data_IF_618464262559
#
_entry.id   IF_618464262559
#
_cell.length_a   1.000
_cell.length_b   1.000
_cell.length_c   1.000
_cell.angle_alpha   90.00
_cell.angle_beta   90.00
_cell.angle_gamma   90.00
#
_symmetry.space_group_name_H-M   'P 1'
#
loop_
_entity.id
_entity.type
_entity.pdbx_description
1 polymer ?
#
# COMPACT_ATOMS: atom_id res chain seq x y z
N UNK A 1 59.92 11.56 -9.37
CA UNK A 1 61.01 11.41 -9.71
C UNK A 1 61.06 12.06 -11.21
N UNK A 2 61.50 13.38 -11.22
CA UNK A 2 61.33 14.61 -11.83
C UNK A 2 63.03 14.35 -12.81
N UNK A 3 62.56 14.60 -14.20
CA UNK A 3 63.66 14.49 -14.84
C UNK A 3 63.72 15.59 -15.81
N UNK A 4 64.57 16.58 -15.77
CA UNK A 4 64.74 17.24 -16.66
C UNK A 4 64.99 17.38 -17.71
N UNK A 5 64.78 18.01 -19.05
CA UNK A 5 65.29 17.76 -20.01
C UNK A 5 66.07 19.31 -20.56
N UNK A 6 67.21 19.35 -20.57
CA UNK A 6 68.23 20.17 -21.06
C UNK A 6 67.39 20.87 -22.56
N UNK A 7 67.21 21.91 -22.56
CA UNK A 7 67.02 22.54 -24.02
C UNK A 7 68.35 22.97 -25.21
N UNK A 8 68.97 22.59 -25.91
CA UNK A 8 69.68 23.04 -27.00
C UNK A 8 69.78 23.68 -27.73
N UNK A 9 69.95 25.20 -28.05
CA UNK A 9 69.44 25.69 -29.10
C UNK A 9 70.70 25.96 -29.77
N UNK A 10 70.64 25.27 -31.02
CA UNK A 10 71.49 25.53 -31.98
C UNK A 10 70.77 26.39 -33.73
N UNK A 11 71.19 27.68 -33.84
CA UNK A 11 70.62 28.58 -34.86
C UNK A 11 71.67 27.99 -35.75
N UNK A 12 71.04 27.30 -36.93
CA UNK A 12 71.66 27.15 -38.53
C UNK A 12 70.54 27.61 -39.31
N UNK A 13 71.38 28.33 -40.34
CA UNK A 13 70.90 29.06 -40.85
C UNK A 13 69.69 28.77 -41.78
N UNK A 14 69.05 29.57 -42.84
CA UNK A 14 68.13 29.10 -43.88
C UNK A 14 68.61 28.70 -45.33
N UNK A 15 68.11 27.29 -45.23
CA UNK A 15 68.07 26.57 -46.57
C UNK A 15 66.67 26.30 -46.73
N UNK A 16 65.94 26.16 -47.40
CA UNK A 16 64.66 25.95 -48.02
C UNK A 16 64.06 24.36 -47.78
N UNK A 17 64.09 23.66 -46.30
CA UNK A 17 63.81 22.24 -46.35
C UNK A 17 62.17 22.33 -46.50
N UNK A 18 62.00 21.45 -47.63
CA UNK A 18 60.50 20.97 -48.26
C UNK A 18 60.32 19.86 -46.96
N UNK A 19 59.84 20.59 -45.99
CA UNK A 19 58.58 20.07 -45.04
C UNK A 19 58.39 18.50 -45.77
N UNK A 20 58.86 17.48 -45.89
CA UNK A 20 58.68 16.27 -45.76
C UNK A 20 57.26 15.70 -45.41
N UNK A 21 55.85 16.01 -46.05
CA UNK A 21 54.65 14.80 -45.80
C UNK A 21 55.51 13.75 -44.36
N UNK A 22 54.71 13.57 -43.38
CA UNK A 22 55.06 12.52 -42.71
C UNK A 22 54.62 11.31 -43.52
N UNK A 23 55.04 10.09 -42.78
CA UNK A 23 54.54 9.02 -43.80
C UNK A 23 53.17 8.08 -43.21
N UNK A 24 52.42 7.70 -44.40
CA UNK A 24 51.12 7.56 -44.53
C UNK A 24 50.65 7.40 -43.21
N UNK A 25 49.68 7.78 -42.62
CA UNK A 25 48.95 6.70 -41.51
C UNK A 25 48.20 5.90 -42.21
N UNK A 26 47.63 4.95 -41.16
CA UNK A 26 47.07 3.41 -41.88
C UNK A 26 46.14 3.52 -42.59
N UNK A 27 45.86 2.89 -44.08
CA UNK A 27 44.34 3.25 -44.31
C UNK A 27 44.13 1.68 -45.09
N UNK A 28 42.69 1.96 -44.06
CA UNK A 28 41.76 0.55 -43.83
C UNK A 28 41.23 0.78 -45.37
N UNK A 29 41.47 -0.78 -45.74
CA UNK A 29 40.53 -0.85 -47.27
C UNK A 29 39.33 -0.63 -46.95
N UNK A 30 38.70 -0.32 -48.09
CA UNK A 30 37.07 -0.43 -48.60
C UNK A 30 36.36 -2.06 -48.09
N UNK A 31 37.07 -3.45 -48.24
CA UNK A 31 36.79 -4.59 -47.52
C UNK A 31 36.73 -4.76 -46.03
N UNK A 32 37.94 -4.32 -45.36
CA UNK A 32 37.93 -3.77 -43.84
C UNK A 32 36.85 -2.75 -42.88
N UNK A 33 36.21 -1.68 -43.81
CA UNK A 33 35.23 -0.60 -43.58
C UNK A 33 33.98 -1.59 -43.48
N UNK A 34 33.71 -2.24 -45.04
CA UNK A 34 32.81 -2.86 -45.21
C UNK A 34 32.34 -4.15 -44.19
N UNK A 35 33.31 -4.59 -43.44
CA UNK A 35 33.62 -5.89 -42.86
C UNK A 35 32.99 -5.48 -41.51
N UNK A 36 33.70 -4.32 -41.01
CA UNK A 36 33.78 -3.78 -40.12
C UNK A 36 31.81 -3.45 -39.85
N UNK A 37 31.20 -2.65 -40.50
CA UNK A 37 30.27 -2.03 -41.34
C UNK A 37 29.03 -3.59 -40.86
N UNK A 38 29.65 -4.30 -41.66
CA UNK A 38 28.53 -5.75 -41.51
C UNK A 38 28.67 -6.53 -40.35
N UNK A 39 29.48 -6.37 -39.58
CA UNK A 39 29.94 -6.20 -38.63
C UNK A 39 28.60 -5.96 -37.26
N UNK A 40 28.99 -4.22 -37.50
CA UNK A 40 27.88 -3.43 -36.62
C UNK A 40 26.17 -3.77 -37.30
N UNK A 41 26.02 -3.76 -38.18
CA UNK A 41 24.53 -4.26 -39.11
C UNK A 41 24.55 -5.42 -38.02
N UNK A 42 24.71 -6.66 -37.93
CA UNK A 42 24.99 -7.15 -37.51
C UNK A 42 24.23 -7.41 -35.80
N UNK A 43 25.57 -6.94 -35.15
CA UNK A 43 25.26 -6.66 -33.52
C UNK A 43 23.95 -5.78 -33.60
N UNK A 44 23.62 -4.59 -34.62
CA UNK A 44 22.46 -3.74 -34.64
C UNK A 44 21.10 -4.71 -34.75
N UNK A 45 21.16 -5.91 -35.46
CA UNK A 45 19.98 -6.70 -35.52
C UNK A 45 19.99 -7.50 -34.86
N UNK A 46 20.98 -8.05 -33.71
CA UNK A 46 20.87 -8.94 -32.35
C UNK A 46 20.49 -7.76 -31.42
N UNK A 47 20.74 -6.28 -31.44
CA UNK A 47 20.10 -5.28 -30.40
C UNK A 47 18.53 -5.24 -30.59
N UNK A 48 17.96 -5.26 -32.23
CA UNK A 48 17.05 -4.86 -32.40
C UNK A 48 16.10 -6.27 -31.90
N UNK A 49 16.50 -7.41 -32.00
CA UNK A 49 16.11 -8.47 -31.53
C UNK A 49 16.01 -8.77 -29.73
N UNK A 50 16.98 -8.23 -29.56
CA UNK A 50 17.17 -8.15 -27.80
C UNK A 50 16.28 -6.67 -27.53
N UNK A 51 16.34 -5.62 -28.27
CA UNK A 51 15.07 -4.77 -27.67
C UNK A 51 13.60 -5.14 -27.70
N UNK A 52 13.22 -6.22 -28.81
CA UNK A 52 12.31 -6.80 -28.73
C UNK A 52 11.77 -7.38 -27.17
N UNK A 53 12.93 -8.78 -26.85
CA UNK A 53 13.03 -9.42 -26.27
C UNK A 53 13.07 -8.62 -24.49
N UNK A 54 13.61 -7.36 -24.78
CA UNK A 54 13.76 -6.68 -23.49
C UNK A 54 12.50 -6.05 -23.11
N UNK A 55 11.28 -5.43 -24.32
CA UNK A 55 10.11 -4.90 -24.48
C UNK A 55 9.20 -5.97 -23.59
N UNK A 56 9.45 -7.37 -24.01
CA UNK A 56 8.81 -8.65 -23.39
C UNK A 56 8.68 -8.79 -21.94
N UNK A 57 10.12 -8.78 -21.75
CA UNK A 57 10.45 -8.41 -20.34
C UNK A 57 9.61 -7.72 -19.33
N UNK A 58 10.20 -6.12 -19.95
CA UNK A 58 9.79 -5.20 -19.36
C UNK A 58 8.29 -5.07 -19.19
N UNK A 59 7.41 -5.74 -19.95
CA UNK A 59 5.79 -5.54 -19.90
C UNK A 59 5.60 -6.98 -18.59
N UNK A 60 6.14 -8.06 -18.62
CA UNK A 60 6.29 -9.10 -17.66
C UNK A 60 6.91 -8.33 -16.34
N UNK A 61 7.89 -7.54 -15.90
CA UNK A 61 7.84 -6.66 -14.95
C UNK A 61 7.20 -6.17 -14.50
N UNK A 62 6.06 -5.40 -15.05
CA UNK A 62 4.98 -4.58 -15.28
C UNK A 62 3.60 -5.48 -14.36
N UNK A 63 3.44 -6.92 -15.25
CA UNK A 63 2.79 -7.91 -14.25
C UNK A 63 3.02 -8.14 -12.99
N UNK A 64 4.57 -8.58 -12.76
CA UNK A 64 4.87 -8.90 -11.45
C UNK A 64 4.70 -7.67 -10.28
N UNK A 65 5.17 -6.19 -10.80
CA UNK A 65 4.55 -5.14 -10.27
C UNK A 65 3.29 -4.98 -9.54
N UNK A 66 2.10 -5.45 -10.26
CA UNK A 66 0.83 -5.61 -10.33
C UNK A 66 0.72 -6.96 -9.38
N UNK A 67 0.80 -8.15 -9.62
CA UNK A 67 1.11 -9.07 -8.65
C UNK A 67 1.46 -8.67 -7.50
N UNK A 68 2.47 -7.77 -6.90
CA UNK A 68 2.88 -7.50 -5.82
C UNK A 68 2.25 -6.44 -5.36
N UNK A 69 1.82 -5.30 -6.03
CA UNK A 69 0.66 -4.53 -5.18
C UNK A 69 -0.63 -5.19 -4.52
N UNK A 70 -1.10 -6.06 -5.42
CA UNK A 70 -2.60 -6.97 -4.87
C UNK A 70 -2.11 -8.19 -4.04
N UNK A 71 -0.83 -8.64 -3.89
CA UNK A 71 -0.54 -9.70 -2.33
C UNK A 71 -0.08 -8.82 -1.21
N UNK A 72 0.88 -7.34 -1.42
CA UNK A 72 1.00 -6.75 -0.55
C UNK A 72 -0.91 -6.13 0.17
N UNK A 73 -1.76 -5.79 -0.63
CA UNK A 73 -3.04 -5.53 -0.13
C UNK A 73 -3.74 -6.67 0.42
N UNK A 74 -3.78 -7.62 0.03
CA UNK A 74 -4.27 -9.35 0.51
C UNK A 74 -3.48 -8.98 2.08
N UNK A 75 -2.30 -8.77 2.24
CA UNK A 75 -1.77 -8.70 3.40
C UNK A 75 -1.83 -8.02 4.03
N UNK A 76 -2.22 -6.79 3.96
CA UNK A 76 -2.75 -5.38 4.42
C UNK A 76 -4.30 -5.92 5.16
N UNK A 77 -5.03 -6.51 3.65
CA UNK A 77 -6.81 -7.22 4.14
C UNK A 77 -6.64 -8.23 5.49
N UNK A 78 -5.38 -9.06 5.52
CA UNK A 78 -5.40 -10.52 6.15
C UNK A 78 -5.28 -9.79 7.66
N UNK A 79 -4.08 -8.81 7.82
CA UNK A 79 -3.81 -7.81 9.15
C UNK A 79 -5.35 -7.22 9.42
N UNK A 80 -6.03 -6.51 9.15
CA UNK A 80 -7.31 -5.69 9.51
C UNK A 80 -7.98 -6.87 9.63
N UNK A 81 -8.42 -8.01 9.03
CA UNK A 81 -8.90 -9.28 9.63
C UNK A 81 -8.56 -9.87 11.09
N UNK A 82 -7.27 -9.76 10.86
CA UNK A 82 -7.34 -10.59 12.35
C UNK A 82 -7.16 -9.83 13.56
N UNK A 83 -6.64 -7.88 13.32
CA UNK A 83 -7.46 -7.25 14.60
C UNK A 83 -8.62 -7.08 15.02
N UNK A 84 -9.65 -7.51 13.79
CA UNK A 84 -10.82 -7.32 13.86
C UNK A 84 -11.65 -8.75 14.57
N UNK A 85 -10.96 -9.99 13.99
CA UNK A 85 -11.39 -11.36 14.55
C UNK A 85 -10.56 -10.98 16.36
N UNK A 86 -9.58 -10.58 16.84
CA UNK A 86 -8.88 -10.26 17.99
C UNK A 86 -9.78 -9.59 18.98
N UNK A 87 -10.50 -8.12 18.45
CA UNK A 87 -11.56 -7.50 19.23
C UNK A 87 -12.39 -8.05 19.56
N UNK A 88 -13.11 -8.89 18.50
CA UNK A 88 -14.27 -9.71 19.04
C UNK A 88 -13.98 -10.83 20.07
N UNK A 89 -12.72 -11.74 20.17
CA UNK A 89 -12.51 -13.01 20.87
C UNK A 89 -12.51 -11.86 22.46
N UNK A 90 -11.65 -10.64 22.02
CA UNK A 90 -11.74 -10.42 23.86
C UNK A 90 -13.32 -9.52 23.89
N UNK A 91 -13.54 -9.33 23.15
CA UNK A 91 -15.05 -9.40 23.77
C UNK A 91 -15.68 -10.21 24.31
N UNK A 92 -15.63 -11.26 23.22
CA UNK A 92 -16.56 -13.03 23.97
C UNK A 92 -15.84 -12.97 25.14
N UNK A 93 -14.88 -13.19 25.58
CA UNK A 93 -14.24 -13.56 26.59
C UNK A 93 -14.74 -12.76 27.78
N UNK A 94 -14.89 -11.22 27.59
CA UNK A 94 -15.52 -10.31 28.70
C UNK A 94 -16.98 -10.76 29.16
N UNK A 95 -17.66 -11.00 28.08
CA UNK A 95 -19.21 -11.35 28.45
C UNK A 95 -19.26 -12.98 28.71
N UNK A 96 -18.24 -13.88 28.18
CA UNK A 96 -18.30 -15.40 29.50
C UNK A 96 -17.91 -15.18 30.25
N UNK A 97 -17.08 -14.46 30.68
CA UNK A 97 -16.31 -13.52 32.55
C UNK A 97 -17.62 -13.02 33.29
N UNK A 98 -18.32 -12.43 32.42
CA UNK A 98 -19.46 -11.83 33.38
C UNK A 98 -20.49 -12.66 33.25
N UNK A 99 -20.81 -13.45 32.11
CA UNK A 99 -22.03 -14.70 32.18
C UNK A 99 -21.62 -15.65 33.61
N UNK A 100 -20.40 -15.94 33.98
CA UNK A 100 -20.16 -16.61 34.90
C UNK A 100 -19.73 -15.84 36.36
N UNK A 101 -19.67 -14.83 35.98
CA UNK A 101 -19.72 -14.26 37.32
C UNK A 101 -21.57 -14.18 37.96
N UNK A 102 -22.00 -13.66 36.89
CA UNK A 102 -23.87 -13.91 37.00
C UNK A 102 -24.28 -14.95 37.32
N UNK A 103 -23.62 -15.89 36.71
CA UNK A 103 -24.48 -17.37 37.43
C UNK A 103 -24.00 -18.32 38.51
N UNK A 104 -22.92 -17.70 39.34
CA UNK A 104 -22.27 -17.69 40.41
C UNK A 104 -23.39 -17.25 41.85
N UNK A 105 -23.48 -15.31 40.90
CA UNK A 105 -24.56 -15.22 41.97
C UNK A 105 -25.60 -15.15 41.75
N UNK A 106 -26.28 -15.94 41.04
CA UNK A 106 -27.26 -16.82 40.80
C UNK A 106 -27.48 -17.67 41.66
N UNK A 107 -26.24 -18.97 41.54
CA UNK A 107 -26.12 -19.75 42.77
C UNK A 107 -26.40 -19.41 44.30
N UNK A 108 -25.57 -18.33 44.33
CA UNK A 108 -25.70 -17.68 46.07
C UNK A 108 -27.17 -17.76 46.68
N UNK A 109 -27.92 -16.72 45.38
CA UNK A 109 -29.36 -16.93 45.33
C UNK A 109 -30.15 -17.72 45.68
N UNK A 110 -29.99 -18.73 45.49
CA UNK A 110 -30.77 -20.43 45.69
C UNK A 110 -30.39 -20.56 46.87
N UNK A 111 -28.72 -20.81 47.46
CA UNK A 111 -27.89 -20.72 48.52
C UNK A 111 -29.15 -20.06 49.64
N UNK A 112 -28.91 -18.79 49.26
CA UNK A 112 -29.82 -17.84 50.11
C UNK A 112 -31.61 -18.23 50.57
N UNK A 113 -32.12 -18.41 49.66
CA UNK A 113 -33.51 -18.80 49.32
C UNK A 113 -34.05 -19.92 50.00
N UNK A 114 -32.99 -20.76 50.25
CA UNK A 114 -32.55 -22.41 50.91
C UNK A 114 -32.42 -22.07 51.94
N UNK A 115 -31.66 -21.64 52.67
CA UNK A 115 -31.23 -20.88 53.92
C UNK A 115 -32.42 -20.36 54.44
N UNK A 116 -33.56 -19.37 54.06
CA UNK A 116 -34.76 -18.88 54.51
C UNK A 116 -35.98 -20.15 54.63
N UNK A 117 -36.04 -21.09 53.57
CA UNK A 117 -36.91 -21.93 53.59
C UNK A 117 -36.26 -23.08 54.97
N UNK A 118 -35.01 -23.14 55.10
CA UNK A 118 -34.98 -24.24 56.29
C UNK A 118 -34.91 -23.69 57.31
N UNK A 119 -34.55 -22.31 57.79
CA UNK A 119 -34.93 -21.14 58.81
C UNK A 119 -36.43 -21.84 59.15
N UNK A 120 -37.08 -21.35 58.13
CA UNK A 120 -38.82 -21.45 58.39
C UNK A 120 -39.21 -22.75 58.65
N UNK A 121 -38.84 -24.00 57.85
CA UNK A 121 -39.25 -25.39 58.56
C UNK A 121 -38.77 -25.86 59.84
N UNK A 122 -37.56 -25.07 60.23
CA UNK A 122 -36.98 -25.17 61.28
C UNK A 122 -37.75 -24.48 62.77
N UNK A 123 -37.98 -23.48 61.95
CA UNK A 123 -39.29 -22.27 63.40
C UNK A 123 -40.31 -23.15 63.69
N UNK A 124 -41.25 -23.54 62.24
CA UNK A 124 -42.64 -24.36 62.00
C UNK A 124 -42.36 -25.91 63.10
N UNK A 125 -41.07 -26.44 62.91
CA UNK A 125 -40.88 -27.77 63.71
C UNK A 125 -40.86 -27.00 64.97
N UNK A 126 -39.74 -26.58 65.51
CA UNK A 126 -39.42 -26.19 67.02
C UNK A 126 -40.69 -25.47 67.69
N UNK A 127 -41.75 -24.79 66.93
CA UNK A 127 -43.15 -24.50 67.54
C UNK A 127 -44.01 -25.75 67.70
N UNK A 128 -43.59 -26.39 67.28
CA UNK A 128 -45.08 -27.77 67.61
C UNK A 128 -45.63 -27.95 65.77
N UNK A 129 -45.92 -29.26 65.59
CA UNK A 129 -47.18 -29.14 64.29
C UNK A 129 -48.79 -28.35 64.46
N UNK A 130 -48.57 -27.43 65.43
CA UNK A 130 -50.07 -26.95 65.51
C UNK A 130 -50.43 -25.83 64.59
N UNK A 131 -49.38 -25.59 63.72
CA UNK A 131 -49.73 -25.00 62.35
C UNK A 131 -50.27 -25.63 61.28
N UNK A 132 -51.58 -25.26 61.07
CA UNK A 132 -52.63 -25.83 60.24
C UNK A 132 -53.27 -27.05 60.46
N UNK A 133 -53.28 -27.38 61.53
CA UNK A 133 -54.27 -28.22 62.36
C UNK A 133 -55.45 -27.89 62.68
N UNK A 134 -56.50 -27.93 62.59
CA UNK A 134 -57.81 -28.16 63.24
C UNK A 134 -57.50 -27.69 64.97
N UNK A 135 -57.10 -28.18 65.31
CA UNK A 135 -56.34 -27.97 66.98
C UNK A 135 -55.73 -26.90 67.24
N UNK A 136 -55.21 -25.90 66.21
CA UNK A 136 -54.59 -24.57 66.37
C UNK A 136 -56.30 -23.79 66.30
N UNK A 137 -57.10 -23.95 66.18
CA UNK A 137 -58.64 -23.51 66.69
C UNK A 137 -59.14 -23.68 67.95
N UNK A 138 -58.98 -24.67 68.48
CA UNK A 138 -58.97 -25.39 69.80
C UNK A 138 -58.56 -24.85 70.77
N UNK A 139 -59.62 -24.43 71.75
CA UNK A 139 -59.31 -23.39 72.48
C UNK A 139 -59.23 -21.76 72.59
N UNK A 140 -59.90 -21.37 71.51
CA UNK A 140 -59.95 -20.00 71.61
C UNK A 140 -61.19 -19.37 72.22
N UNK A 141 -60.83 -18.23 73.00
CA UNK A 141 -61.41 -18.01 73.63
C UNK A 141 -62.81 -16.96 73.38
N UNK A 142 -62.92 -16.22 72.24
CA UNK A 142 -63.70 -15.33 71.72
C UNK A 142 -63.56 -15.23 69.93
N UNK A 143 -64.91 -14.81 69.19
CA UNK A 143 -64.67 -14.86 67.85
C UNK A 143 -63.67 -14.51 67.45
N UNK A 144 -63.22 -12.86 68.44
CA UNK A 144 -62.19 -12.40 67.42
C UNK A 144 -60.50 -12.99 67.63
N UNK A 145 -60.56 -13.96 68.87
CA UNK A 145 -59.33 -14.86 69.26
C UNK A 145 -59.16 -15.94 68.17
N UNK A 146 -60.57 -16.31 67.38
CA UNK A 146 -60.64 -17.38 66.86
C UNK A 146 -60.34 -16.71 65.12
N UNK A 147 -60.78 -15.39 64.71
CA UNK A 147 -60.38 -14.39 63.29
C UNK A 147 -58.56 -14.19 63.77
N UNK A 148 -58.34 -13.97 65.01
CA UNK A 148 -56.98 -13.09 64.82
C UNK A 148 -55.96 -14.63 64.64
N UNK A 149 -56.46 -15.84 65.06
CA UNK A 149 -55.77 -16.92 64.92
C UNK A 149 -55.66 -17.84 63.33
N UNK A 150 -56.92 -17.31 62.61
CA UNK A 150 -57.09 -17.50 61.41
C UNK A 150 -55.88 -16.50 60.75
N UNK A 151 -56.09 -15.07 60.80
CA UNK A 151 -55.16 -14.40 59.91
C UNK A 151 -53.75 -14.66 60.36
N UNK A 152 -53.48 -15.10 61.35
CA UNK A 152 -52.19 -16.04 61.40
C UNK A 152 -51.46 -16.63 61.00
N UNK A 153 -52.68 -18.30 60.72
CA UNK A 153 -52.50 -19.38 59.97
C UNK A 153 -52.20 -18.94 58.85
N UNK A 154 -53.35 -17.82 58.22
CA UNK A 154 -53.56 -17.30 56.91
C UNK A 154 -51.99 -16.70 56.68
N UNK A 155 -51.34 -16.04 57.15
CA UNK A 155 -49.82 -15.42 57.11
C UNK A 155 -48.93 -16.20 57.12
N UNK A 156 -48.78 -17.30 57.91
CA UNK A 156 -47.50 -18.36 58.06
C UNK A 156 -47.88 -19.10 56.67
N UNK A 157 -49.02 -19.62 56.22
CA UNK A 157 -49.31 -20.53 55.28
C UNK A 157 -48.64 -19.51 53.69
N UNK A 158 -49.03 -18.28 53.63
CA UNK A 158 -48.78 -17.29 52.37
C UNK A 158 -47.16 -17.26 52.64
N UNK A 159 -46.32 -16.70 53.65
CA UNK A 159 -45.16 -17.15 53.88
C UNK A 159 -43.95 -18.10 53.60
N UNK A 160 -44.82 -19.56 53.95
CA UNK A 160 -44.44 -20.86 53.08
C UNK A 160 -44.11 -20.90 51.76
N UNK A 161 -45.18 -20.80 51.50
CA UNK A 161 -45.80 -19.99 49.93
C UNK A 161 -44.41 -19.53 49.32
N UNK A 162 -44.50 -18.34 50.01
CA UNK A 162 -43.58 -17.54 49.50
C UNK A 162 -42.09 -17.93 49.47
N UNK A 163 -41.67 -18.95 50.38
CA UNK A 163 -40.40 -19.09 50.90
C UNK A 163 -40.04 -20.60 49.46
N UNK A 164 -41.32 -21.21 49.02
CA UNK A 164 -41.16 -22.22 48.14
C UNK A 164 -41.18 -21.47 46.84
N UNK A 165 -41.58 -20.38 46.64
CA UNK A 165 -41.46 -19.59 45.37
C UNK A 165 -40.50 -19.35 44.85
N UNK A 166 -39.85 -19.03 45.98
CA UNK A 166 -38.42 -17.84 46.19
C UNK A 166 -37.52 -19.11 45.35
N UNK A 167 -37.36 -20.13 46.37
CA UNK A 167 -36.39 -21.59 45.63
C UNK A 167 -36.89 -21.57 44.14
N UNK A 168 -37.79 -21.98 43.97
CA UNK A 168 -38.49 -22.43 42.30
C UNK A 168 -37.70 -21.34 41.42
N UNK A 169 -38.26 -20.20 42.28
CA UNK A 169 -37.37 -18.97 40.77
C UNK A 169 -36.18 -19.04 40.80
N UNK A 170 -35.47 -18.77 41.76
CA UNK A 170 -33.96 -18.73 42.07
C UNK A 170 -33.08 -19.67 41.30
N UNK A 171 -33.98 -21.13 41.70
CA UNK A 171 -33.34 -22.30 40.72
C UNK A 171 -33.70 -22.26 39.21
N UNK A 172 -34.68 -22.03 38.85
CA UNK A 172 -35.03 -21.21 37.94
C UNK A 172 -34.05 -20.32 36.59
N UNK A 173 -33.84 -19.05 37.71
CA UNK A 173 -32.68 -17.56 37.40
C UNK A 173 -31.59 -18.70 37.13
N UNK A 174 -30.92 -19.61 37.85
CA UNK A 174 -29.71 -20.26 38.05
C UNK A 174 -29.84 -20.93 36.84
N UNK A 175 -30.97 -21.74 36.71
CA UNK A 175 -30.41 -22.78 35.46
C UNK A 175 -30.18 -21.74 34.28
N UNK A 176 -30.83 -21.18 33.66
CA UNK A 176 -30.75 -19.50 33.12
C UNK A 176 -29.41 -18.91 32.85
N UNK A 177 -28.95 -18.38 34.20
CA UNK A 177 -27.66 -17.70 33.83
C UNK A 177 -26.42 -18.92 33.79
N UNK A 178 -26.88 -20.06 33.91
CA UNK A 178 -25.94 -21.00 33.71
C UNK A 178 -25.90 -21.49 32.31
N UNK A 179 -26.84 -21.93 32.20
CA UNK A 179 -27.31 -22.18 30.26
C UNK A 179 -26.59 -20.63 29.16
N UNK A 180 -26.46 -19.57 29.80
CA UNK A 180 -25.98 -18.25 28.75
C UNK A 180 -24.49 -18.27 29.33
N UNK A 181 -23.97 -18.67 30.82
CA UNK A 181 -22.47 -18.89 30.72
C UNK A 181 -22.19 -19.77 29.88
N UNK A 182 -22.91 -20.98 29.36
CA UNK A 182 -22.03 -22.32 28.56
C UNK A 182 -22.12 -21.66 27.77
N UNK A 183 -23.54 -21.02 26.91
CA UNK A 183 -22.88 -20.60 25.42
C UNK A 183 -22.11 -18.97 25.31
N UNK A 184 -21.72 -18.35 26.21
CA UNK A 184 -21.12 -17.13 26.34
C UNK A 184 -19.53 -18.38 26.13
N UNK A 185 -19.33 -19.18 27.00
CA UNK A 185 -17.92 -19.37 26.98
C UNK A 185 -17.58 -20.20 25.87
N UNK A 186 -18.47 -21.10 25.01
CA UNK A 186 -18.49 -21.98 23.52
C UNK A 186 -18.76 -20.76 22.96
N UNK A 187 -19.27 -19.62 22.67
CA UNK A 187 -18.55 -18.51 22.47
C UNK A 187 -17.78 -17.48 21.93
N UNK A 188 -16.76 -17.61 23.34
CA UNK A 188 -15.71 -17.34 23.24
C UNK A 188 -14.65 -18.30 22.89
N UNK A 189 -15.12 -19.29 23.09
CA UNK A 189 -13.57 -20.51 22.21
C UNK A 189 -14.11 -20.47 21.00
N UNK A 190 -14.96 -20.16 20.47
CA UNK A 190 -15.41 -19.71 18.52
C UNK A 190 -14.54 -18.76 18.16
N UNK A 191 -14.27 -17.70 18.58
CA UNK A 191 -13.74 -16.71 18.54
C UNK A 191 -12.37 -16.63 18.77
N UNK A 192 -12.00 -17.47 19.54
CA UNK A 192 -10.39 -17.54 19.78
C UNK A 192 -9.97 -18.44 18.81
N UNK A 193 -10.73 -19.57 18.71
CA UNK A 193 -10.45 -20.04 17.07
C UNK A 193 -10.27 -19.68 16.17
N UNK A 194 -11.43 -18.32 15.48
CA UNK A 194 -11.09 -17.84 14.44
C UNK A 194 -10.00 -16.05 14.36
N UNK A 195 -9.66 -15.99 15.58
CA UNK A 195 -8.81 -15.08 15.63
C UNK A 195 -7.61 -15.73 15.64
N UNK A 196 -7.00 -17.06 15.97
CA UNK A 196 -5.81 -18.23 15.80
C UNK A 196 -5.62 -18.52 14.20
N UNK A 197 -7.10 -18.62 13.31
CA UNK A 197 -6.96 -18.99 11.81
C UNK A 197 -6.71 -17.91 10.98
N UNK A 198 -7.22 -16.33 11.61
CA UNK A 198 -6.95 -15.13 10.89
C UNK A 198 -5.53 -14.58 11.07
N UNK A 199 -4.98 -14.90 12.33
CA UNK A 199 -3.18 -14.73 12.56
C UNK A 199 -2.77 -15.73 11.65
N UNK A 200 -2.88 -17.25 11.12
CA UNK A 200 -2.11 -18.22 10.22
C UNK A 200 -2.00 -16.89 9.02
N UNK A 201 -3.43 -16.64 8.58
CA UNK A 201 -3.90 -16.56 7.25
C UNK A 201 -3.08 -14.70 6.81
N UNK A 202 -3.11 -14.11 8.08
CA UNK A 202 -2.35 -12.74 8.10
C UNK A 202 -0.79 -13.06 7.68
N UNK A 203 -0.52 -13.83 8.22
CA UNK A 203 1.26 -14.71 8.61
C UNK A 203 1.62 -15.20 7.12
N UNK A 204 0.69 -16.12 6.41
CA UNK A 204 0.76 -16.50 5.37
C UNK A 204 0.76 -15.44 4.08
N UNK A 205 -0.17 -14.84 4.45
CA UNK A 205 -0.41 -13.52 3.41
C UNK A 205 1.01 -12.42 3.10
N UNK A 206 1.45 -12.42 4.44
CA UNK A 206 2.37 -11.53 4.52
C UNK A 206 4.13 -11.96 3.17
N UNK A 207 4.02 -13.70 4.16
CA UNK A 207 4.70 -14.14 3.62
C UNK A 207 5.28 -14.54 2.08
N UNK A 208 3.63 -14.41 1.15
CA UNK A 208 3.63 -14.42 0.08
C UNK A 208 3.59 -13.11 -0.68
N UNK A 209 3.61 -12.09 -0.32
CA UNK A 209 3.81 -10.51 -0.32
C UNK A 209 5.25 -10.54 -0.52
N UNK A 210 5.89 -10.99 0.69
CA UNK A 210 7.59 -10.92 1.22
C UNK A 210 8.14 -11.20 -0.51
N UNK A 211 7.72 -12.60 -0.61
CA UNK A 211 8.02 -13.60 -2.14
C UNK A 211 8.10 -13.06 -3.30
N UNK A 212 6.64 -12.52 -3.52
CA UNK A 212 6.30 -12.00 -4.64
C UNK A 212 7.61 -10.69 -4.74
N UNK A 213 7.55 -9.55 -3.74
CA UNK A 213 8.84 -8.95 -3.67
C UNK A 213 9.89 -8.80 -4.05
N UNK A 214 10.55 -9.94 -3.67
CA UNK A 214 12.07 -10.58 -3.80
C UNK A 214 11.98 -11.26 -5.63
N UNK A 215 11.24 -11.70 -5.75
CA UNK A 215 11.11 -12.19 -7.09
C UNK A 215 10.77 -11.11 -8.62
N UNK A 216 9.94 -10.01 -7.97
CA UNK A 216 9.84 -8.52 -8.74
C UNK A 216 11.40 -7.94 -8.86
N UNK A 217 12.27 -8.41 -7.28
CA UNK A 217 13.27 -7.25 -7.62
C UNK A 217 14.35 -7.68 -8.35
N UNK A 218 14.42 -9.50 -8.38
CA UNK A 218 15.65 -9.79 -8.86
C UNK A 218 15.04 -9.94 -10.91
N UNK A 219 13.70 -9.90 -10.88
CA UNK A 219 13.11 -10.13 -12.21
C UNK A 219 13.53 -9.10 -13.00
N UNK A 220 13.93 -7.33 -12.16
CA UNK A 220 14.17 -6.35 -12.46
C UNK A 220 15.37 -6.17 -12.82
N UNK A 221 15.87 -6.55 -11.43
CA UNK A 221 17.85 -6.85 -11.99
C UNK A 221 18.40 -7.27 -13.05
N UNK A 222 18.04 -8.55 -13.48
CA UNK A 222 18.12 -9.32 -14.62
C UNK A 222 17.85 -8.30 -16.28
N UNK A 223 16.53 -7.33 -15.99
CA UNK A 223 16.31 -6.58 -16.73
C UNK A 223 17.43 -5.69 -17.51
N UNK A 224 17.91 -4.83 -16.06
CA UNK A 224 19.07 -4.18 -16.32
C UNK A 224 19.91 -4.37 -16.67
N UNK A 225 20.70 -5.47 -16.19
CA UNK A 225 21.67 -6.39 -16.44
C UNK A 225 21.88 -6.92 -17.94
N UNK A 226 20.61 -7.22 -18.43
CA UNK A 226 20.42 -7.74 -20.04
C UNK A 226 21.16 -5.99 -20.83
N UNK A 227 20.34 -4.87 -20.79
CA UNK A 227 20.06 -3.82 -21.04
C UNK A 227 21.57 -3.26 -21.07
N UNK A 228 22.11 -3.47 -20.01
CA UNK A 228 23.68 -2.52 -19.87
C UNK A 228 24.56 -3.79 -20.76
N UNK A 229 24.39 -5.08 -20.90
CA UNK A 229 25.26 -5.66 -21.59
C UNK A 229 24.98 -5.35 -23.30
N UNK A 230 23.57 -5.24 -23.55
CA UNK A 230 23.51 -4.81 -24.78
C UNK A 230 23.98 -3.50 -25.39
N UNK A 231 23.67 -2.90 -24.93
CA UNK A 231 24.10 -1.49 -24.87
C UNK A 231 25.63 -1.46 -25.41
N UNK A 232 26.74 -2.18 -24.07
CA UNK A 232 27.81 -2.47 -24.15
C UNK A 232 28.44 -3.05 -25.38
N UNK A 233 27.62 -3.82 -26.25
CA UNK A 233 27.97 -4.62 -27.49
C UNK A 233 28.04 -3.78 -28.59
N UNK A 234 26.96 -3.06 -28.60
CA UNK A 234 26.70 -1.75 -29.26
C UNK A 234 27.43 -0.86 -29.75
N UNK A 235 28.05 -0.16 -28.80
CA UNK A 235 29.26 1.03 -28.55
C UNK A 235 30.13 0.39 -28.92
N UNK A 236 30.78 -0.84 -28.56
CA UNK A 236 31.92 -1.46 -29.22
C UNK A 236 32.17 -1.74 -30.58
N UNK A 237 30.79 -2.43 -31.26
CA UNK A 237 30.64 -2.59 -32.89
C UNK A 237 31.13 -1.21 -33.56
N UNK A 238 30.25 -0.04 -32.48
CA UNK A 238 29.76 1.51 -33.10
C UNK A 238 31.54 1.87 -33.49
N UNK A 239 32.25 1.96 -31.83
CA UNK A 239 33.47 2.63 -31.76
C UNK A 239 34.18 1.89 -32.65
N UNK A 240 34.24 0.91 -33.36
CA UNK A 240 35.25 -0.16 -33.88
C UNK A 240 34.90 0.67 -35.61
N UNK A 241 33.92 1.05 -36.30
CA UNK A 241 33.47 1.38 -37.31
C UNK A 241 34.11 2.83 -37.32
N UNK A 242 33.51 3.36 -36.40
CA UNK A 242 34.10 4.74 -36.21
C UNK A 242 35.52 4.88 -36.00
N UNK A 243 36.44 4.32 -35.92
CA UNK A 243 38.15 3.78 -35.60
C UNK A 243 38.10 3.59 -36.83
N UNK A 244 38.29 2.92 -37.87
CA UNK A 244 37.83 2.43 -38.95
C UNK A 244 38.07 3.87 -40.15
N UNK A 245 36.69 4.04 -40.02
CA UNK A 245 36.23 5.52 -40.64
C UNK A 245 36.99 6.52 -40.29
N UNK A 246 37.51 6.74 -39.06
CA UNK A 246 38.50 8.26 -38.56
C UNK A 246 39.71 7.64 -39.13
N UNK A 247 40.47 6.30 -39.10
CA UNK A 247 41.73 6.25 -40.05
C UNK A 247 41.70 6.68 -41.62
N UNK A 248 40.66 5.96 -42.36
CA UNK A 248 40.39 6.52 -43.41
C UNK A 248 40.54 7.98 -43.66
N UNK A 249 39.62 8.35 -42.87
CA UNK A 249 39.82 10.54 -43.12
C UNK A 249 41.10 11.05 -42.69
N UNK A 250 41.72 10.52 -41.85
CA UNK A 250 43.13 10.70 -41.84
C UNK A 250 44.09 10.34 -42.82
N UNK A 251 43.92 9.54 -43.71
CA UNK A 251 44.47 9.04 -44.38
C UNK A 251 44.34 9.87 -46.15
N UNK A 252 42.90 9.98 -46.11
CA UNK A 252 42.43 11.07 -46.73
C UNK A 252 43.02 12.33 -46.80
N UNK A 253 43.18 12.90 -45.34
CA UNK A 253 43.44 14.21 -45.58
C UNK A 253 44.99 14.30 -45.75
N UNK A 254 45.85 12.84 -45.32
CA UNK A 254 47.40 13.29 -45.86
C UNK A 254 47.55 12.77 -47.11
N UNK A 255 46.51 12.49 -48.29
CA UNK A 255 46.70 12.40 -49.79
C UNK A 255 45.97 13.65 -50.23
N UNK A 256 45.40 14.61 -49.22
CA UNK A 256 45.09 15.90 -49.68
C UNK A 256 46.57 17.05 -49.22
N UNK A 257 46.60 16.51 -47.98
CA UNK A 257 48.05 17.64 -47.96
C UNK A 257 49.06 17.33 -48.65
N UNK A 258 49.72 15.80 -49.15
CA UNK A 258 50.23 15.83 -50.16
C UNK A 258 50.55 16.08 -51.11
N UNK A 259 48.74 16.11 -52.14
CA UNK A 259 48.43 16.85 -53.07
C UNK A 259 48.47 18.68 -52.91
N UNK A 260 48.54 18.86 -52.15
CA UNK A 260 48.60 20.12 -52.34
C UNK A 260 49.92 20.91 -51.76
N UNK A 261 51.06 19.71 -51.22
CA UNK A 261 52.21 19.86 -51.03
C UNK A 261 52.69 19.84 -52.34
N UNK A 262 52.58 18.82 -53.39
CA UNK A 262 52.74 18.57 -54.96
C UNK A 262 52.49 19.68 -55.70
N UNK A 263 51.15 20.23 -55.27
CA UNK A 263 50.64 21.64 -56.14
C UNK A 263 50.86 23.13 -55.55
N UNK A 264 51.54 23.03 -54.40
CA UNK A 264 52.44 24.06 -53.87
C UNK A 264 53.14 24.36 -54.38
N UNK A 265 54.50 23.27 -54.01
CA UNK A 265 55.45 22.81 -55.56
C UNK A 265 55.49 23.00 -56.80
N UNK A 266 54.17 23.32 -57.28
CA UNK A 266 53.77 23.80 -58.86
C UNK A 266 53.37 25.03 -58.69
N UNK A 267 52.52 25.60 -57.76
CA UNK A 267 52.54 26.93 -57.72
C UNK A 267 53.40 27.81 -57.35
N UNK A 268 54.40 27.75 -56.35
CA UNK A 268 55.56 28.34 -56.33
C UNK A 268 56.32 28.76 -57.53
N UNK A 269 56.00 27.64 -58.48
CA UNK A 269 56.32 27.94 -60.17
C UNK A 269 55.18 28.88 -60.86
N UNK A 270 54.24 28.84 -60.60
CA UNK A 270 52.76 29.37 -61.04
C UNK A 270 52.78 30.61 -60.44
N UNK A 271 52.76 31.30 -59.23
CA UNK A 271 52.23 32.43 -58.62
C UNK A 271 52.99 33.40 -58.34
N UNK A 272 52.98 34.27 -59.42
CA UNK A 272 52.68 36.04 -59.08
C UNK A 272 51.66 36.44 -59.59
N UNK A 273 50.49 35.53 -59.60
CA UNK A 273 48.95 36.71 -59.87
C UNK A 273 47.71 35.91 -58.79
N UNK A 274 47.44 37.19 -58.02
CA UNK A 274 45.90 37.48 -57.83
C UNK A 274 44.88 36.65 -56.75
N UNK A 275 44.84 37.46 -55.86
CA UNK A 275 43.38 37.91 -54.84
C UNK A 275 41.88 37.24 -55.01
N UNK A 276 41.44 37.44 -54.36
CA UNK A 276 39.92 38.39 -53.21
C UNK A 276 38.61 37.83 -53.22
N UNK A 277 38.17 37.68 -51.91
CA UNK A 277 36.83 37.98 -51.34
C UNK A 277 35.72 37.55 -51.98
N UNK A 278 34.41 37.20 -50.52
CA UNK A 278 34.00 37.91 -49.36
C UNK A 278 32.71 37.31 -49.01
N UNK A 279 31.92 36.93 -47.83
CA UNK A 279 31.21 37.06 -46.91
C UNK A 279 29.37 37.06 -46.94
N UNK A 280 28.70 36.71 -46.07
CA UNK A 280 27.70 36.83 -45.15
C UNK A 280 26.03 36.23 -45.39
N UNK A 281 25.57 35.85 -43.94
CA UNK A 281 24.69 36.26 -42.48
C UNK A 281 23.15 36.73 -42.96
N UNK A 282 22.19 36.30 -42.06
CA UNK A 282 21.74 35.66 -40.54
C UNK A 282 19.94 35.76 -40.33
N UNK A 283 19.64 34.76 -39.21
CA UNK A 283 18.07 34.68 -38.26
C UNK A 283 17.10 35.85 -38.33
N UNK A 284 15.97 35.74 -36.92
CA UNK A 284 15.56 34.91 -36.04
C UNK A 284 14.15 34.69 -35.90
N UNK A 285 13.55 33.72 -34.70
CA UNK A 285 12.23 33.91 -33.65
C UNK A 285 11.39 34.75 -33.43
N UNK A 286 10.17 34.85 -31.91
CA UNK A 286 9.73 33.82 -31.59
C UNK A 286 8.23 33.97 -31.15
N UNK A 287 7.20 32.50 -30.37
CA UNK A 287 6.49 33.07 -28.64
C UNK A 287 4.59 33.26 -28.95
N UNK A 288 4.51 32.13 -27.84
CA UNK A 288 3.64 32.44 -26.55
C UNK A 288 1.60 32.24 -26.26
N UNK A 289 1.30 31.46 -25.27
CA UNK A 289 0.48 31.36 -24.18
C UNK A 289 -1.01 32.04 -24.35
N UNK A 290 -2.21 31.18 -23.68
CA UNK A 290 -2.50 31.54 -22.31
C UNK A 290 -3.33 30.30 -21.40
N UNK A 291 -3.75 30.94 -20.72
CA UNK A 291 -5.13 29.89 -19.51
C UNK A 291 -6.24 30.26 -19.09
N UNK A 292 -7.44 30.60 -17.97
CA UNK A 292 -7.84 29.41 -17.27
C UNK A 292 -9.16 29.85 -17.01
N UNK A 293 -9.74 29.02 -15.94
CA UNK A 293 -10.65 29.49 -14.34
C UNK A 293 -11.86 28.61 -14.23
N UNK A 294 -12.33 28.53 -12.94
CA UNK A 294 -12.79 27.84 -11.75
C UNK A 294 -13.87 28.15 -11.41
N UNK A 295 -14.96 27.18 -10.71
CA UNK A 295 -15.81 27.70 -9.76
C UNK A 295 -16.32 26.66 -8.81
N UNK A 296 -17.37 26.86 -7.37
CA UNK A 296 -17.40 25.91 -7.04
C UNK A 296 -18.58 24.99 -6.36
N UNK A 297 -18.28 24.13 -5.41
CA UNK A 297 -19.87 23.52 -4.56
C UNK A 297 -19.86 22.75 -3.34
N UNK A 298 -20.56 22.71 -2.70
CA UNK A 298 -21.23 21.94 -1.23
C UNK A 298 -20.35 21.60 -0.75
N UNK A 299 -20.61 21.41 0.95
CA UNK A 299 -20.19 21.67 2.08
C UNK A 299 -19.61 20.56 2.56
N UNK A 300 -19.96 19.17 3.03
CA UNK A 300 -19.64 17.76 2.71
C UNK A 300 -18.48 17.26 2.20
N UNK A 301 -18.63 16.97 1.20
CA UNK A 301 -17.55 17.18 -0.25
C UNK A 301 -16.46 17.79 -0.17
N UNK A 302 -16.68 18.86 0.18
CA UNK A 302 -15.40 20.08 0.07
C UNK A 302 -14.83 19.87 0.94
N UNK A 303 -15.12 18.81 2.30
CA UNK A 303 -14.90 19.13 3.91
C UNK A 303 -13.56 18.01 3.16
N UNK A 304 -14.14 16.83 2.85
CA UNK A 304 -13.16 15.42 2.15
C UNK A 304 -12.04 16.10 1.91
N UNK A 305 -12.52 16.58 0.55
CA UNK A 305 -11.44 16.96 -0.57
C UNK A 305 -10.38 18.15 0.43
N UNK A 306 -10.99 19.02 0.90
CA UNK A 306 -10.11 19.70 0.77
C UNK A 306 -9.20 19.26 2.56
N UNK A 307 -9.61 17.98 3.45
CA UNK A 307 -8.88 17.44 4.39
C UNK A 307 -7.87 16.72 3.67
N UNK A 308 -8.24 16.16 2.24
CA UNK A 308 -7.25 14.91 1.77
C UNK A 308 -6.52 16.00 0.66
N UNK A 309 -6.51 16.87 0.40
CA UNK A 309 -5.71 18.35 -0.23
C UNK A 309 -4.84 19.20 0.62
N UNK A 310 -5.08 19.19 2.24
CA UNK A 310 -4.25 19.35 3.27
C UNK A 310 -3.06 18.15 3.51
N UNK A 311 -2.75 17.08 3.04
CA UNK A 311 -1.74 17.06 2.79
C UNK A 311 -1.04 16.32 1.49
N UNK A 312 -1.15 17.07 0.93
CA UNK A 312 -0.17 17.38 -0.46
C UNK A 312 1.14 16.95 -0.07
N UNK A 313 2.30 16.57 -0.40
CA UNK A 313 3.25 16.30 -0.51
C UNK A 313 3.84 15.58 1.22
N UNK A 314 2.73 15.44 1.71
CA UNK A 314 3.08 14.15 2.75
C UNK A 314 3.37 12.83 2.21
N UNK A 315 4.29 12.46 3.09
CA UNK A 315 5.41 11.07 2.61
C UNK A 315 4.03 10.04 2.39
N UNK A 316 4.20 9.04 1.28
CA UNK A 316 3.84 7.92 1.55
C UNK A 316 4.45 7.05 2.78
N UNK A 317 3.15 6.51 3.22
CA UNK A 317 3.84 5.23 4.28
C UNK A 317 2.93 4.16 4.51
N UNK A 318 3.62 2.81 4.09
CA UNK A 318 3.06 1.70 4.05
C UNK A 318 2.22 1.41 5.42
N UNK A 319 0.89 1.36 4.97
CA UNK A 319 -0.17 1.22 6.49
C UNK A 319 -0.25 2.06 7.33
N UNK A 320 -0.04 2.81 7.04
CA UNK A 320 0.48 4.40 7.86
C UNK A 320 -0.99 5.80 7.35
N UNK A 321 -1.46 6.48 8.55
CA UNK A 321 -2.21 7.50 8.65
C UNK A 321 -3.55 6.56 9.13
N UNK A 322 -4.35 7.23 9.68
CA UNK A 322 -5.45 7.11 10.72
C UNK A 322 -6.82 8.30 10.29
N UNK A 323 -7.66 8.06 11.42
CA UNK A 323 -8.67 9.35 11.68
C UNK A 323 -8.22 10.64 11.72
N UNK A 324 -7.02 10.99 12.22
CA UNK A 324 -6.44 11.71 13.27
C UNK A 324 -5.62 12.28 12.06
N UNK A 325 -5.01 11.54 11.49
CA UNK A 325 -3.85 12.09 10.88
C UNK A 325 -2.91 11.19 10.15
N UNK A 326 -1.75 11.76 9.57
CA UNK A 326 -0.81 10.46 9.07
C UNK A 326 -0.08 10.13 10.13
N UNK A 327 0.61 8.81 9.90
CA UNK A 327 0.86 8.12 11.22
C UNK A 327 2.69 7.19 10.52
N UNK A 328 3.21 6.48 11.36
CA UNK A 328 4.38 5.65 10.59
C UNK A 328 3.53 4.23 9.66
N UNK A 329 4.30 4.11 9.31
CA UNK A 329 3.60 2.98 8.74
C UNK A 329 4.25 1.85 9.30
N UNK A 330 3.79 0.57 8.63
CA UNK A 330 4.25 -0.43 9.29
C UNK A 330 5.36 -1.73 8.54
N UNK A 331 5.90 -2.36 9.08
CA UNK A 331 6.84 -3.21 8.48
C UNK A 331 6.21 -4.12 7.44
N UNK A 332 6.79 -3.90 5.95
CA UNK A 332 6.14 -5.17 4.89
C UNK A 332 7.15 -6.01 4.62
N UNK A 333 8.70 -5.90 5.10
CA UNK A 333 9.51 -6.85 4.61
C UNK A 333 10.17 -6.72 3.39
N UNK A 334 9.73 -5.44 2.35
CA UNK A 334 10.03 -5.44 1.05
C UNK A 334 10.44 -3.94 0.64
N UNK A 335 9.16 -3.23 -0.11
CA UNK A 335 9.79 -2.17 -0.87
C UNK A 335 9.24 -0.41 0.37
N UNK A 336 8.37 -0.93 1.07
CA UNK A 336 8.25 -0.43 2.17
C UNK A 336 9.31 -0.23 3.50
N UNK A 337 9.64 -1.22 3.38
CA UNK A 337 11.25 -1.37 4.53
C UNK A 337 12.46 -0.43 4.04
N UNK A 338 12.46 -0.85 2.75
CA UNK A 338 13.53 -0.30 1.80
C UNK A 338 13.35 1.47 1.64
N UNK A 339 12.27 1.59 1.74
CA UNK A 339 11.78 3.23 1.64
C UNK A 339 11.56 3.79 3.33
N UNK A 340 11.97 3.02 4.17
CA UNK A 340 11.57 3.48 5.77
C UNK A 340 10.08 3.52 6.61
N UNK A 341 9.39 3.21 5.34
CA UNK A 341 7.88 3.92 5.43
C UNK A 341 7.56 3.04 7.22
N UNK A 342 8.05 2.06 7.61
CA UNK A 342 7.81 1.89 9.27
C UNK A 342 8.47 2.94 10.31
N UNK A 343 9.12 3.89 9.92
CA UNK A 343 9.33 5.08 10.85
C UNK A 343 8.82 6.20 10.24
N UNK A 344 8.72 6.42 8.76
CA UNK A 344 8.12 7.72 8.15
C UNK A 344 6.63 7.70 8.59
N UNK A 345 6.21 9.32 9.15
CA UNK A 345 4.64 9.35 8.91
C UNK A 345 4.69 10.01 8.18
N UNK A 346 3.33 9.12 7.69
CA UNK A 346 2.48 9.67 6.27
C UNK A 346 1.22 8.92 6.05
N UNK A 347 0.85 8.66 5.10
CA UNK A 347 -0.33 7.70 4.54
C UNK A 347 0.04 6.49 3.90
N UNK A 348 -0.80 5.92 3.32
CA UNK A 348 -0.83 4.65 2.47
C UNK A 348 -2.12 5.33 1.97
N UNK A 349 -2.74 4.78 0.86
CA UNK A 349 -3.61 5.11 -0.22
C UNK A 349 -4.95 5.15 0.58
N UNK A 350 -5.59 3.97 1.28
CA UNK A 350 -6.42 3.76 2.61
C UNK A 350 -6.64 4.29 3.55
N UNK A 351 -5.27 4.59 4.14
CA UNK A 351 -5.28 5.91 5.50
C UNK A 351 -5.47 7.54 5.00
N UNK A 352 -5.23 7.57 3.93
CA UNK A 352 -5.80 8.78 2.97
C UNK A 352 -7.25 9.08 3.12
N UNK A 353 -7.54 8.41 2.74
CA UNK A 353 -9.22 8.30 2.82
C UNK A 353 -9.91 8.01 4.11
N UNK A 354 -9.23 7.42 5.34
CA UNK A 354 -9.91 7.36 6.16
C UNK A 354 -9.74 8.77 6.55
N UNK A 355 -8.73 9.26 7.14
CA UNK A 355 -8.60 10.45 7.58
C UNK A 355 -9.64 11.72 6.47
N UNK A 356 -9.59 11.51 5.27
CA UNK A 356 -10.43 12.32 4.64
C UNK A 356 -11.81 12.48 5.28
N UNK A 357 -12.72 10.95 5.17
CA UNK A 357 -13.96 10.72 5.29
C UNK A 357 -14.01 11.23 6.83
N UNK A 358 -13.27 10.86 7.69
CA UNK A 358 -13.38 11.18 9.20
C UNK A 358 -13.75 12.58 9.35
N UNK A 359 -13.34 13.54 8.57
CA UNK A 359 -14.12 15.14 8.75
C UNK A 359 -15.23 15.33 8.60
N UNK A 360 -15.95 13.98 8.08
CA UNK A 360 -17.52 14.27 7.71
C UNK A 360 -18.01 13.02 8.48
N UNK A 361 -17.43 12.34 9.75
CA UNK A 361 -18.20 11.34 10.42
C UNK A 361 -18.73 10.12 9.63
N UNK A 362 -17.10 9.95 8.58
CA UNK A 362 -17.43 8.53 7.85
C UNK A 362 -16.40 7.75 8.12
N UNK A 363 -16.15 6.91 8.81
CA UNK A 363 -15.26 6.11 9.21
C UNK A 363 -14.76 4.75 8.10
N UNK A 364 -13.81 4.65 7.79
CA UNK A 364 -13.50 3.45 7.00
C UNK A 364 -12.40 2.83 7.31
N UNK A 365 -12.82 1.52 6.92
CA UNK A 365 -12.13 0.77 7.18
C UNK A 365 -10.53 0.37 6.50
N UNK A 366 -9.12 0.37 7.31
CA UNK A 366 -8.06 0.46 6.42
C UNK A 366 -7.32 -0.77 5.82
N UNK A 367 -8.22 -0.69 4.66
CA UNK A 367 -7.83 -1.78 3.64
C UNK A 367 -9.08 -1.08 2.17
N UNK A 368 -8.47 -1.07 1.18
CA UNK A 368 -9.12 -0.36 -0.18
C UNK A 368 -10.40 -1.07 -0.49
N UNK A 369 -10.13 -2.21 -0.70
CA UNK A 369 -11.14 -3.51 -1.14
C UNK A 369 -12.76 -3.44 0.18
N UNK A 370 -12.27 -2.93 1.02
CA UNK A 370 -13.13 -2.50 1.85
C UNK A 370 -14.27 -1.44 1.48
N UNK A 371 -13.15 -0.27 1.51
CA UNK A 371 -13.20 1.01 1.05
C UNK A 371 -14.07 0.54 0.10
N UNK A 372 -13.80 0.04 -1.07
CA UNK A 372 -14.52 -0.09 -2.56
C UNK A 372 -16.46 -0.09 -2.02
N UNK A 373 -16.73 -1.61 -1.22
CA UNK A 373 -17.68 -1.52 -1.05
C UNK A 373 -18.39 -0.63 0.53
N UNK A 374 -17.30 0.09 1.20
CA UNK A 374 -18.51 1.12 2.11
C UNK A 374 -19.68 2.15 1.50
N UNK A 375 -19.87 2.01 0.15
CA UNK A 375 -21.04 2.82 -0.19
C UNK A 375 -21.42 2.86 -1.75
N UNK A 376 -22.72 3.44 -2.41
CA UNK A 376 -22.60 3.18 -2.90
C UNK A 376 -22.17 3.21 -4.94
N UNK A 377 -22.16 1.91 -5.58
CA UNK A 377 -21.53 2.42 -6.62
C UNK A 377 -22.13 3.08 -7.51
N UNK A 378 -21.42 3.67 -8.44
CA UNK A 378 -21.40 4.85 -9.44
C UNK A 378 -20.66 4.60 -10.77
N UNK A 379 -21.38 4.55 -11.70
CA UNK A 379 -20.44 4.03 -12.41
C UNK A 379 -19.09 5.16 -13.13
N UNK A 380 -18.16 5.03 -13.23
CA UNK A 380 -17.32 5.33 -13.54
C UNK A 380 -17.57 6.91 -14.40
N UNK A 381 -18.36 6.75 -15.23
CA UNK A 381 -18.51 8.26 -16.46
C UNK A 381 -19.43 9.04 -15.72
N UNK A 382 -20.11 8.59 -14.19
CA UNK A 382 -20.96 9.47 -13.55
C UNK A 382 -20.34 9.74 -12.32
N UNK A 383 -18.84 9.21 -12.20
CA UNK A 383 -17.97 9.86 -10.90
C UNK A 383 -18.06 11.28 -10.98
N UNK A 384 -18.21 11.87 -9.43
CA UNK A 384 -18.38 13.45 -9.30
C UNK A 384 -17.06 13.61 -7.79
N UNK A 385 -17.17 14.79 -8.19
CA UNK A 385 -16.03 15.12 -6.95
C UNK A 385 -16.31 14.62 -5.41
N UNK A 386 -15.39 14.01 -4.68
CA UNK A 386 -15.47 13.75 -3.71
C UNK A 386 -15.98 12.21 -3.98
N UNK A 387 -15.97 10.94 -4.77
CA UNK A 387 -16.35 10.03 -5.08
C UNK A 387 -14.83 9.16 -5.10
N UNK A 388 -14.31 7.85 -4.09
CA UNK A 388 -13.86 7.15 -4.41
C UNK A 388 -13.26 6.29 -5.71
N UNK A 389 -11.97 6.44 -6.34
CA UNK A 389 -11.82 5.67 -7.93
C UNK A 389 -10.90 4.44 -7.02
N UNK A 390 -10.90 3.32 -7.60
CA UNK A 390 -10.24 1.83 -7.24
C UNK A 390 -9.45 1.04 -8.20
N UNK A 391 -8.72 0.04 -7.76
CA UNK A 391 -7.73 0.00 -9.13
C UNK A 391 -8.00 -1.72 -8.36
N UNK A 392 -7.42 -2.78 -9.27
CA UNK A 392 -7.09 -4.17 -9.06
C UNK A 392 -8.39 -4.98 -8.69
N UNK A 393 -8.11 -6.33 -8.37
CA UNK A 393 -9.13 -6.78 -8.20
C UNK A 393 -10.38 -6.62 -6.80
N UNK A 394 -11.38 -6.74 -7.13
CA UNK A 394 -12.02 -5.81 -5.93
C UNK A 394 -11.89 -4.77 -5.41
N UNK A 395 -11.29 -3.99 -6.38
CA UNK A 395 -10.66 -2.49 -5.81
C UNK A 395 -9.90 -2.78 -4.61
N UNK A 396 -8.89 -3.66 -4.65
CA UNK A 396 -8.13 -4.07 -3.42
C UNK A 396 -6.49 -3.54 -3.84
N UNK A 397 -6.27 -2.96 -4.47
CA UNK A 397 -4.94 -2.72 -5.11
C UNK A 397 -4.68 -1.05 -4.53
N UNK A 398 -5.74 -0.19 -5.20
CA UNK A 398 -5.22 1.25 -4.71
C UNK A 398 -6.61 1.78 -4.41
N UNK A 399 -6.60 3.26 -3.98
CA UNK A 399 -7.78 3.74 -4.14
C UNK A 399 -7.04 5.58 -3.70
N UNK A 400 -7.84 6.61 -4.71
CA UNK A 400 -7.90 7.76 -4.77
C UNK A 400 -9.46 8.69 -4.49
N UNK A 401 -8.99 10.12 -4.21
CA UNK A 401 -10.17 10.72 -4.43
C UNK A 401 -10.51 11.40 -5.64
N UNK A 402 -11.46 10.92 -5.46
CA UNK A 402 -11.88 11.70 -7.35
C UNK A 402 -11.66 13.18 -7.04
N UNK A 403 -11.48 14.37 -8.07
CA UNK A 403 -11.28 15.61 -8.12
C UNK A 403 -12.20 16.51 -8.98
N UNK A 404 -12.86 15.44 -10.13
CA UNK A 404 -13.21 16.25 -10.80
C UNK A 404 -12.57 16.30 -12.22
N UNK A 405 -13.13 16.41 -12.98
CA UNK A 405 -12.07 17.32 -14.25
C UNK A 405 -10.87 15.73 -14.64
N UNK A 406 -11.09 14.66 -14.09
CA UNK A 406 -10.35 13.92 -15.17
C UNK A 406 -8.98 14.24 -13.93
N UNK A 407 -9.12 14.80 -12.59
CA UNK A 407 -8.09 14.51 -11.59
C UNK A 407 -8.23 13.83 -10.17
N UNK A 408 -7.40 13.67 -9.54
CA UNK A 408 -7.14 12.92 -8.20
C UNK A 408 -6.41 13.42 -7.28
N UNK A 409 -6.46 12.87 -5.91
CA UNK A 409 -5.61 12.94 -4.95
C UNK A 409 -5.60 11.48 -4.64
N UNK A 410 -4.19 11.17 -4.42
CA UNK A 410 -3.53 9.83 -3.84
C UNK A 410 -2.66 9.92 -3.20
N UNK A 411 -2.48 8.79 -2.28
CA UNK A 411 -1.27 8.44 -1.79
C UNK A 411 -0.76 7.30 -2.77
N UNK A 412 0.76 7.55 -3.68
CA UNK A 412 0.59 6.17 -4.53
C UNK A 412 1.04 4.64 -3.99
N UNK A 413 2.76 5.04 -3.96
CA UNK A 413 3.24 4.09 -3.81
C UNK A 413 4.37 4.29 -2.82
N UNK A 414 5.07 3.92 -2.04
CA UNK A 414 6.49 3.79 -1.04
C UNK A 414 7.53 4.93 -2.00
N UNK A 415 8.47 5.53 -1.60
CA UNK A 415 9.27 6.53 -1.78
C UNK A 415 8.44 7.54 -2.57
N UNK A 416 6.96 7.55 -2.51
CA UNK A 416 6.68 8.98 -3.04
C UNK A 416 5.91 9.79 -1.92
N UNK A 417 5.15 10.90 -2.43
CA UNK A 417 4.17 11.43 -1.83
C UNK A 417 2.80 11.68 -2.14
N UNK A 418 1.54 12.17 -0.98
CA UNK A 418 0.36 12.61 -1.43
C UNK A 418 0.29 13.35 -2.42
N UNK A 419 -0.26 13.49 -3.34
CA UNK A 419 -0.08 14.04 -4.98
C UNK A 419 -1.84 14.19 -5.21
N UNK A 420 -1.34 15.20 -6.29
CA UNK A 420 -2.89 15.40 -7.43
C UNK A 420 -2.32 14.63 -8.50
N UNK A 421 -3.02 13.99 -9.36
CA UNK A 421 -2.83 13.25 -10.31
C UNK A 421 -3.93 13.07 -11.30
N UNK A 422 -3.68 13.08 -12.62
CA UNK A 422 -4.31 12.50 -13.66
C UNK A 422 -5.05 11.12 -13.50
N UNK A 423 -6.25 10.94 -13.66
CA UNK A 423 -6.77 9.45 -13.31
C UNK A 423 -5.90 8.35 -14.31
N UNK A 424 -5.99 7.69 -13.86
CA UNK A 424 -5.28 6.47 -14.58
C UNK A 424 -6.33 5.46 -14.80
N UNK A 425 -6.95 5.39 -16.14
CA UNK A 425 -8.35 4.23 -16.67
C UNK A 425 -7.43 3.14 -16.93
N UNK A 426 -6.24 2.25 -16.95
CA UNK A 426 -5.23 1.16 -16.90
C UNK A 426 -5.85 0.58 -15.84
N UNK A 427 -6.60 -0.82 -15.39
CA UNK A 427 -6.93 -1.67 -13.94
C UNK A 427 -7.72 -1.15 -12.98
N UNK A 428 -8.23 0.20 -13.56
CA UNK A 428 -9.64 1.09 -12.85
C UNK A 428 -10.96 0.49 -12.56
N UNK A 429 -11.22 0.31 -11.23
CA UNK A 429 -12.76 -0.92 -11.70
C UNK A 429 -14.01 0.17 -11.79
N UNK A 430 -15.25 -0.65 -12.53
CA UNK A 430 -15.98 0.00 -13.11
C UNK A 430 -17.10 0.94 -12.34
N UNK A 431 -16.77 1.16 -11.38
CA UNK A 431 -17.36 1.61 -10.80
C UNK A 431 -16.47 2.08 -9.49
N UNK A 432 -16.67 3.57 -9.04
CA UNK A 432 -16.44 4.39 -7.98
C UNK A 432 -17.50 3.97 -6.95
N UNK A 433 -17.06 4.49 -5.49
CA UNK A 433 -17.78 4.36 -4.37
C UNK A 433 -17.88 5.46 -3.94
N UNK A 434 -19.29 6.54 -3.66
CA UNK A 434 -20.14 7.48 -3.32
C UNK A 434 -20.69 7.38 -2.02
N UNK A 435 -20.00 8.27 -0.94
CA UNK A 435 -20.60 8.16 0.77
C UNK A 435 -21.06 9.02 0.69
N UNK A 436 -21.15 10.55 -0.15
CA UNK A 436 -22.19 11.50 0.83
C UNK A 436 -22.88 12.08 -0.74
#
# INVERSE_FOLDING_TARGET
>A
MVSTVVALITVVGVAGTAVAVPPPPPNPSDSEIDAGRQQADAKAALVGELTGRLTAAEARLRQLTDDVAFKMELANKARVDLETAQAEADRARREAESAKVEAAAAGQAVERARVRLDEFAGASYRQGSLVGSVSAYIGASSPEDLLARAQLLKAVSESSLDALDDVERSRGEKANKDAAARAALDLAGQKEAAADQAKRDAEAAQTAASQAQQGQAAAAQRIQDDKAAVEGQLDQALGAVQGLEGQRAQYNQWLDDKRREEEEAARQAALAAAAAAAAAQPAPAPALRPQPVVAPSSGGVETVVARAMSQLGVRYSWGGGNYDGPTVGIRDGGVGDAHGDYYTVGFDCSGLMMYAFAGVGVYLSHYSGYQYNAGRKVPLAQAQRGDMLFWGPGGGTHVALYLGGGMMVEAPYSGSSVRVAPVRYGGIMPYATRLL
#
